data_IF_120685654272
#
_entry.id   IF_120685654272
#
_cell.length_a   1.000
_cell.length_b   1.000
_cell.length_c   1.000
_cell.angle_alpha   90.00
_cell.angle_beta   90.00
_cell.angle_gamma   90.00
#
_symmetry.space_group_name_H-M   'P 1'
#
loop_
_entity.id
_entity.type
_entity.pdbx_description
1 polymer ?
#
# COMPACT_ATOMS: atom_id res chain seq x y z
N UNK A 1 -29.98 -5.46 38.93
CA UNK A 1 -29.35 -4.69 37.28
C UNK A 1 -27.53 -4.87 37.92
N UNK A 2 -27.12 -5.37 36.62
CA UNK A 2 -25.38 -5.08 35.87
C UNK A 2 -25.39 -6.51 35.04
N UNK A 3 -25.95 -6.42 33.77
CA UNK A 3 -25.69 -7.24 33.28
C UNK A 3 -24.29 -7.13 32.40
N UNK A 4 -23.66 -8.64 32.44
CA UNK A 4 -22.04 -8.67 32.29
C UNK A 4 -22.03 -8.39 30.55
N UNK A 5 -21.53 -7.75 30.07
CA UNK A 5 -21.13 -7.22 28.76
C UNK A 5 -20.02 -7.49 28.78
N UNK A 6 -19.90 -8.45 27.99
CA UNK A 6 -18.19 -9.54 27.51
C UNK A 6 -17.77 -8.38 26.39
N UNK A 7 -16.66 -8.00 26.94
CA UNK A 7 -15.99 -7.38 25.69
C UNK A 7 -15.25 -7.86 24.41
N UNK A 8 -15.81 -8.13 23.39
CA UNK A 8 -15.65 -8.59 22.34
C UNK A 8 -14.73 -8.21 21.61
N UNK A 9 -13.44 -8.64 21.95
CA UNK A 9 -11.83 -8.71 21.31
C UNK A 9 -12.00 -8.70 19.88
N UNK A 10 -11.79 -6.99 19.31
CA UNK A 10 -11.67 -6.94 18.00
C UNK A 10 -10.56 -7.28 17.67
N UNK A 11 -10.50 -7.94 16.10
CA UNK A 11 -9.59 -8.53 15.73
C UNK A 11 -8.76 -7.61 15.35
N UNK A 12 -7.41 -7.52 15.67
CA UNK A 12 -6.16 -6.67 14.99
C UNK A 12 -6.13 -7.05 14.01
N UNK A 13 -6.44 -6.11 12.84
CA UNK A 13 -5.83 -6.28 11.28
C UNK A 13 -4.02 -6.83 11.46
N UNK A 14 -3.91 -8.16 10.98
CA UNK A 14 -3.27 -8.66 10.73
C UNK A 14 -1.89 -7.63 10.18
N UNK A 15 -0.71 -7.41 10.25
CA UNK A 15 0.60 -6.62 9.76
C UNK A 15 0.29 -6.89 8.18
N UNK A 16 0.16 -6.29 7.13
CA UNK A 16 0.51 -6.33 5.28
C UNK A 16 1.31 -7.63 5.47
N UNK A 17 0.91 -7.87 4.30
CA UNK A 17 1.84 -9.23 3.60
C UNK A 17 3.46 -8.70 3.23
N UNK A 18 3.96 -9.16 4.23
CA UNK A 18 5.85 -8.53 4.58
C UNK A 18 6.27 -7.76 2.89
N UNK A 19 6.31 -6.93 2.53
CA UNK A 19 6.61 -6.75 1.17
C UNK A 19 8.33 -6.97 1.36
N UNK A 20 8.92 -7.86 0.70
CA UNK A 20 9.71 -8.34 0.55
C UNK A 20 10.57 -7.16 0.55
N UNK A 21 11.25 -6.65 1.20
CA UNK A 21 12.39 -5.32 1.00
C UNK A 21 13.42 -5.79 -0.18
N UNK A 22 13.11 -5.56 -1.07
CA UNK A 22 13.83 -5.60 -2.79
C UNK A 22 14.80 -4.50 -2.13
N UNK A 23 16.23 -4.97 -2.02
CA UNK A 23 16.80 -3.84 -1.91
C UNK A 23 17.41 -3.40 -3.59
N UNK A 24 16.33 -3.13 -4.17
CA UNK A 24 16.24 -2.08 -5.26
C UNK A 24 16.07 -0.73 -4.67
N UNK A 25 16.86 0.12 -5.67
CA UNK A 25 16.51 1.50 -5.31
C UNK A 25 15.31 2.16 -5.02
N UNK A 26 14.65 2.42 -4.35
CA UNK A 26 12.87 3.00 -3.97
C UNK A 26 12.61 4.06 -5.11
N UNK A 27 13.22 4.60 -6.08
CA UNK A 27 13.22 5.29 -6.73
C UNK A 27 12.93 4.26 -8.41
N UNK A 28 13.44 3.31 -8.45
CA UNK A 28 12.86 2.09 -9.71
C UNK A 28 11.49 2.00 -9.45
N UNK A 29 10.79 1.52 -8.21
CA UNK A 29 9.63 1.47 -7.60
C UNK A 29 8.63 2.21 -8.57
N UNK A 30 8.95 3.38 -7.72
CA UNK A 30 8.49 4.53 -8.26
C UNK A 30 8.06 4.91 -9.66
N UNK A 31 9.44 4.66 -10.33
CA UNK A 31 9.88 5.00 -11.91
C UNK A 31 8.62 3.90 -12.70
N UNK A 32 8.55 2.67 -12.41
CA UNK A 32 8.00 1.84 -12.66
C UNK A 32 6.54 2.09 -12.71
N UNK A 33 5.64 2.18 -11.77
CA UNK A 33 4.18 2.52 -11.34
C UNK A 33 4.01 3.79 -11.89
N UNK A 34 4.77 5.15 -11.88
CA UNK A 34 4.50 6.32 -12.94
C UNK A 34 4.26 5.73 -14.52
N UNK A 35 5.23 4.97 -15.36
CA UNK A 35 4.70 4.73 -16.78
C UNK A 35 4.22 3.65 -16.96
N UNK A 36 3.64 2.71 -15.75
CA UNK A 36 2.27 2.11 -16.08
C UNK A 36 1.09 3.27 -16.15
N UNK A 37 1.24 4.21 -15.51
CA UNK A 37 0.14 5.32 -15.57
C UNK A 37 0.16 5.78 -17.35
N UNK A 38 1.10 5.71 -18.17
CA UNK A 38 0.86 6.36 -19.23
C UNK A 38 -0.47 4.91 -20.17
N UNK A 39 -0.40 4.34 -20.01
CA UNK A 39 -1.40 3.21 -20.57
C UNK A 39 -2.85 3.02 -19.70
N UNK A 40 -3.10 4.01 -18.75
CA UNK A 40 -4.13 4.32 -18.22
C UNK A 40 -5.59 4.20 -19.04
N UNK A 41 -5.11 5.53 -20.20
CA UNK A 41 -6.18 5.38 -20.84
C UNK A 41 -7.00 4.22 -21.60
N UNK A 42 -6.06 3.04 -21.40
CA UNK A 42 -6.26 1.34 -22.13
C UNK A 42 -7.25 0.61 -21.41
N UNK A 43 -6.96 1.14 -19.91
CA UNK A 43 -7.95 0.52 -19.10
C UNK A 43 -9.39 0.80 -18.51
N UNK A 44 -9.86 -0.31 -18.37
CA UNK A 44 -11.38 -0.20 -17.39
C UNK A 44 -11.05 1.28 -16.34
N UNK A 45 -12.35 1.99 -16.15
CA UNK A 45 -12.11 3.29 -14.90
C UNK A 45 -12.21 2.03 -13.36
N UNK A 46 -12.84 1.18 -13.40
CA UNK A 46 -12.67 0.62 -12.37
C UNK A 46 -11.45 -0.26 -11.68
N UNK A 47 -10.31 -0.16 -12.73
CA UNK A 47 -8.87 -0.47 -13.02
C UNK A 47 -7.94 0.63 -12.58
N UNK A 48 -8.37 1.59 -13.00
CA UNK A 48 -7.31 3.65 -12.61
C UNK A 48 -7.17 3.13 -11.13
N UNK A 49 -8.42 3.03 -10.19
CA UNK A 49 -7.67 3.33 -8.68
C UNK A 49 -6.83 1.88 -8.44
N UNK A 50 -6.59 1.12 -8.85
CA UNK A 50 -5.59 0.09 -8.66
C UNK A 50 -4.05 0.73 -9.12
N UNK A 51 -4.05 0.92 -10.28
CA UNK A 51 -3.36 1.84 -10.58
C UNK A 51 -2.41 2.88 -9.90
N UNK A 52 -3.41 4.23 -9.52
CA UNK A 52 -2.97 4.84 -8.58
C UNK A 52 -2.62 4.53 -7.04
N UNK A 53 -3.39 3.37 -6.88
CA UNK A 53 -3.22 3.22 -4.99
C UNK A 53 -1.76 1.98 -5.22
N UNK A 54 -1.13 1.47 -6.01
CA UNK A 54 0.24 1.06 -6.88
C UNK A 54 1.48 2.15 -6.52
N UNK A 55 1.24 3.40 -7.21
CA UNK A 55 2.05 4.17 -6.88
C UNK A 55 2.05 5.14 -5.87
N UNK A 56 1.05 5.41 -4.98
CA UNK A 56 0.74 5.55 -3.56
C UNK A 56 1.48 4.58 -2.57
N UNK A 57 1.65 3.77 -3.02
CA UNK A 57 2.19 2.39 -2.29
C UNK A 57 3.56 2.46 -2.14
N UNK A 58 4.38 2.56 -3.61
CA UNK A 58 5.67 3.15 -3.62
C UNK A 58 6.00 4.04 -3.29
N UNK A 59 5.46 4.84 -2.90
CA UNK A 59 5.71 6.33 -2.43
C UNK A 59 5.94 6.31 -1.00
N UNK A 60 5.08 5.59 -0.65
CA UNK A 60 5.20 5.37 0.89
C UNK A 60 6.08 4.72 1.35
N UNK A 61 6.62 3.21 0.69
CA UNK A 61 7.89 2.63 0.97
C UNK A 61 8.97 3.48 0.86
N UNK A 62 9.25 4.00 -0.07
CA UNK A 62 10.12 4.79 -0.26
C UNK A 62 10.36 5.74 0.93
N UNK A 63 9.42 6.66 0.84
CA UNK A 63 9.19 7.78 2.09
C UNK A 63 9.73 7.16 3.66
N UNK A 64 8.51 5.85 3.73
CA UNK A 64 9.39 4.80 4.98
C UNK A 64 10.99 4.43 5.35
N UNK A 65 11.68 4.00 3.93
CA UNK A 65 12.60 4.10 4.13
C UNK A 65 13.81 5.12 4.31
N UNK A 66 13.55 6.28 4.00
CA UNK A 66 14.28 7.16 4.43
C UNK A 66 14.42 7.42 6.04
N UNK A 67 12.84 7.41 6.61
CA UNK A 67 12.76 8.10 7.84
C UNK A 67 13.12 7.06 8.96
N UNK A 68 13.67 6.33 8.33
CA UNK A 68 14.72 5.25 9.51
C UNK A 68 16.02 5.88 9.96
N UNK A 69 16.27 7.03 10.75
CA UNK A 69 17.00 7.37 11.19
C UNK A 69 17.71 7.18 12.76
#
# INVERSE_FOLDING_TARGET
MREQTDPAERPVPGPPPGHAAHDADPRAGIEEAVAALDELGDLPVAEHVERFDAVHTELAVALSSIDKV
#
